data_IF_341003978375
#
_entry.id   IF_341003978375
#
_cell.length_a   1.000
_cell.length_b   1.000
_cell.length_c   1.000
_cell.angle_alpha   90.00
_cell.angle_beta   90.00
_cell.angle_gamma   90.00
#
_symmetry.space_group_name_H-M   'P 1'
#
loop_
_entity.id
_entity.type
_entity.pdbx_description
1 polymer ?
#
# COMPACT_ATOMS: atom_id res chain seq x y z
N UNK A 1 -15.22 1.23 -5.79
CA UNK A 1 -14.18 1.53 -4.18
C UNK A 1 -13.10 1.85 -5.00
N UNK A 2 -12.27 0.84 -5.83
CA UNK A 2 -10.88 1.08 -6.47
C UNK A 2 -11.00 2.52 -6.75
N UNK A 3 -11.62 2.59 -8.04
CA UNK A 3 -11.62 3.80 -8.72
C UNK A 3 -12.23 4.80 -7.93
N UNK A 4 -12.69 4.99 -6.58
CA UNK A 4 -13.20 6.39 -5.98
C UNK A 4 -11.74 6.62 -5.30
N UNK A 5 -10.95 5.60 -4.14
CA UNK A 5 -9.87 5.62 -3.94
C UNK A 5 -9.00 6.23 -4.40
N UNK A 6 -8.27 5.40 -5.22
CA UNK A 6 -7.49 6.67 -6.19
C UNK A 6 -8.03 7.81 -7.08
N UNK A 7 -9.44 8.33 -6.97
CA UNK A 7 -9.62 9.54 -8.04
C UNK A 7 -10.21 10.48 -7.26
N UNK A 8 -11.00 10.09 -6.32
CA UNK A 8 -11.44 11.19 -5.30
C UNK A 8 -10.17 11.84 -4.13
N UNK A 9 -10.48 13.11 -4.09
CA UNK A 9 -9.94 14.24 -3.15
C UNK A 9 -10.66 14.74 -1.90
N UNK A 10 -12.08 13.91 -1.73
CA UNK A 10 -12.33 14.41 -0.95
C UNK A 10 -12.49 14.00 0.56
N UNK A 11 -12.17 13.98 1.57
CA UNK A 11 -11.31 13.56 2.79
C UNK A 11 -12.54 12.59 3.30
N UNK A 12 -13.80 13.18 3.43
CA UNK A 12 -14.81 12.63 4.16
C UNK A 12 -15.51 11.70 3.23
N UNK A 13 -15.29 10.95 1.69
CA UNK A 13 -16.00 10.44 1.30
C UNK A 13 -15.18 8.96 0.93
N UNK A 14 -13.81 9.60 1.00
CA UNK A 14 -12.44 8.52 1.50
C UNK A 14 -12.31 7.64 2.57
N UNK A 15 -12.81 8.45 3.54
CA UNK A 15 -12.78 7.81 4.47
C UNK A 15 -13.97 7.20 5.30
N UNK A 16 -14.95 7.53 4.47
CA UNK A 16 -16.34 6.70 4.70
C UNK A 16 -16.23 5.27 3.69
N UNK A 17 -15.50 5.21 2.48
CA UNK A 17 -15.33 3.93 1.85
C UNK A 17 -14.71 3.38 2.71
N UNK A 18 -13.57 3.77 3.13
CA UNK A 18 -12.27 3.27 3.68
C UNK A 18 -12.86 2.12 4.83
N UNK A 19 -13.46 3.39 6.01
CA UNK A 19 -14.41 2.30 6.74
C UNK A 19 -15.20 1.59 6.54
N UNK A 20 -16.17 1.97 5.77
CA UNK A 20 -17.09 0.59 5.49
C UNK A 20 -16.37 -0.70 4.38
N UNK A 21 -15.48 -0.24 4.31
CA UNK A 21 -14.71 -1.30 3.73
C UNK A 21 -14.08 -2.00 4.86
N UNK A 22 -13.68 -2.04 5.76
CA UNK A 22 -12.98 -2.37 6.53
C UNK A 22 -13.58 -2.84 7.55
N UNK A 23 -14.82 -2.50 7.96
CA UNK A 23 -16.56 -2.92 8.69
C UNK A 23 -16.89 -4.07 7.99
N UNK A 24 -16.99 -4.04 6.78
CA UNK A 24 -17.94 -5.22 5.97
C UNK A 24 -16.52 -6.11 5.68
N UNK A 25 -15.43 -6.05 5.84
CA UNK A 25 -15.00 -7.30 5.36
C UNK A 25 -13.68 -8.01 7.22
N UNK A 26 -13.67 -6.84 7.53
CA UNK A 26 -12.46 -7.11 9.02
C UNK A 26 -13.67 -8.21 9.86
N UNK A 27 -14.03 -7.31 10.56
CA UNK A 27 -15.26 -8.37 11.58
C UNK A 27 -15.79 -9.81 11.26
N UNK A 28 -16.50 -9.75 10.35
CA UNK A 28 -16.62 -10.98 10.07
C UNK A 28 -15.67 -12.53 9.41
N UNK A 29 -14.30 -11.96 8.78
CA UNK A 29 -13.20 -12.78 8.83
C UNK A 29 -12.74 -12.69 10.08
N UNK A 30 -12.39 -12.12 10.75
CA UNK A 30 -12.04 -12.29 12.42
C UNK A 30 -11.73 -13.79 12.76
N UNK A 31 -12.82 -14.59 13.02
CA UNK A 31 -12.80 -15.77 13.81
C UNK A 31 -12.75 -17.61 12.73
N UNK A 32 -12.62 -16.52 11.79
CA UNK A 32 -12.27 -17.61 10.11
C UNK A 32 -10.79 -17.35 10.21
N UNK A 33 -10.42 -16.15 10.31
CA UNK A 33 -8.68 -16.33 10.08
C UNK A 33 -8.18 -16.49 11.46
N UNK A 34 -8.43 -16.42 12.74
CA UNK A 34 -7.81 -17.15 13.93
C UNK A 34 -8.37 -18.68 14.06
N UNK A 35 -8.73 -19.30 12.73
CA UNK A 35 -9.34 -20.66 12.50
C UNK A 35 -8.18 -21.11 12.19
N UNK A 36 -8.10 -20.64 10.58
CA UNK A 36 -7.35 -20.77 9.49
C UNK A 36 -5.81 -20.78 9.61
N UNK A 37 -5.22 -19.65 10.87
CA UNK A 37 -3.90 -19.84 11.65
C UNK A 37 -3.58 -20.89 12.61
N UNK A 38 -4.24 -21.52 13.06
CA UNK A 38 -4.96 -22.56 14.02
C UNK A 38 -4.41 -23.99 12.91
N UNK A 39 -5.02 -24.08 12.34
CA UNK A 39 -4.70 -25.11 11.02
C UNK A 39 -3.42 -25.38 10.06
N UNK A 40 -3.35 -23.90 9.77
CA UNK A 40 -2.21 -23.55 9.19
C UNK A 40 -0.88 -24.42 9.78
N UNK A 41 -0.76 -23.95 11.15
CA UNK A 41 0.22 -23.77 11.88
C UNK A 41 0.49 -25.73 12.40
N UNK A 42 -0.60 -26.09 12.23
CA UNK A 42 -1.00 -28.18 12.73
C UNK A 42 -0.47 -28.37 11.73
N UNK A 43 -0.56 -28.07 10.94
CA UNK A 43 -0.05 -28.59 9.23
C UNK A 43 1.65 -28.80 9.25
N UNK A 44 1.69 -27.29 9.40
CA UNK A 44 3.40 -27.11 9.49
C UNK A 44 4.08 -27.89 10.57
N UNK A 45 3.67 -28.05 11.49
CA UNK A 45 4.01 -28.98 12.74
C UNK A 45 4.23 -30.03 12.54
N UNK A 46 3.09 -31.05 11.55
CA UNK A 46 3.41 -32.58 11.00
C UNK A 46 4.06 -32.71 10.05
N UNK A 47 4.36 -31.55 9.03
CA UNK A 47 5.37 -31.41 8.24
C UNK A 47 6.67 -31.18 8.80
N UNK A 48 7.51 -30.92 10.09
CA UNK A 48 8.68 -30.84 10.78
C UNK A 48 9.16 -29.27 11.36
N UNK A 49 8.03 -28.35 10.66
CA UNK A 49 8.05 -26.78 10.77
C UNK A 49 7.68 -26.28 12.21
N UNK A 50 8.64 -25.67 13.05
CA UNK A 50 8.01 -24.55 14.27
C UNK A 50 6.51 -24.06 13.84
N UNK A 51 5.96 -23.29 12.94
CA UNK A 51 5.15 -22.56 12.53
C UNK A 51 4.96 -22.60 10.85
N UNK A 52 3.54 -21.87 10.60
CA UNK A 52 3.14 -21.90 9.14
C UNK A 52 4.34 -20.74 8.67
N UNK A 53 4.73 -19.70 9.68
CA UNK A 53 5.72 -18.75 8.51
C UNK A 53 6.74 -19.41 8.53
N UNK A 54 7.80 -20.30 9.09
CA UNK A 54 8.81 -20.94 8.71
C UNK A 54 8.66 -21.59 7.96
N UNK A 55 7.23 -22.59 7.41
CA UNK A 55 7.09 -22.98 6.13
C UNK A 55 7.53 -22.44 4.85
N UNK A 56 6.54 -21.44 5.44
CA UNK A 56 6.92 -20.06 4.04
C UNK A 56 8.04 -19.52 3.77
N UNK A 57 8.72 -20.05 4.68
CA UNK A 57 10.30 -19.45 4.13
C UNK A 57 11.40 -20.48 3.99
N UNK A 58 10.81 -21.18 4.00
CA UNK A 58 11.99 -22.93 3.71
C UNK A 58 12.03 -22.56 2.48
N UNK A 59 10.76 -21.90 1.21
CA UNK A 59 11.13 -21.97 0.09
C UNK A 59 11.65 -20.90 -0.71
N UNK A 60 12.37 -20.28 0.29
CA UNK A 60 13.87 -19.06 -0.01
C UNK A 60 15.16 -20.41 0.40
N UNK A 61 15.28 -21.31 0.80
CA UNK A 61 16.01 -22.30 1.60
C UNK A 61 17.93 -20.97 2.00
N UNK A 62 16.92 -20.13 2.77
CA UNK A 62 18.19 -18.95 3.15
C UNK A 62 17.79 -19.01 4.87
N UNK A 63 18.80 -19.60 5.73
CA UNK A 63 18.74 -19.34 6.90
C UNK A 63 18.78 -18.31 7.73
N UNK A 64 19.21 -17.05 7.18
CA UNK A 64 19.16 -15.86 7.22
C UNK A 64 18.05 -14.51 6.43
N UNK A 65 17.71 -15.56 5.71
CA UNK A 65 16.35 -14.80 5.57
C UNK A 65 15.88 -13.23 5.99
N UNK A 66 15.27 -13.35 7.10
CA UNK A 66 14.80 -12.50 8.03
C UNK A 66 15.61 -11.72 8.42
N UNK A 67 16.77 -11.67 8.58
CA UNK A 67 18.01 -11.02 8.71
C UNK A 67 18.57 -9.65 7.25
N UNK A 68 18.26 -10.46 5.82
CA UNK A 68 18.80 -10.06 4.74
C UNK A 68 17.69 -9.54 4.51
N UNK A 69 15.86 -9.73 4.70
CA UNK A 69 15.10 -8.90 4.46
C UNK A 69 15.53 -7.06 5.39
N UNK A 70 15.62 -7.92 6.94
CA UNK A 70 15.90 -6.63 7.80
C UNK A 70 16.71 -5.57 6.90
N UNK A 71 17.85 -6.07 6.86
CA UNK A 71 19.05 -5.05 6.10
C UNK A 71 18.45 -4.42 5.01
N UNK A 72 17.70 -4.65 3.95
CA UNK A 72 17.19 -4.11 2.68
C UNK A 72 16.27 -3.46 3.61
N UNK A 73 15.29 -3.52 4.43
CA UNK A 73 14.58 -2.37 4.77
C UNK A 73 15.57 -1.38 5.70
N UNK A 74 16.14 -1.55 5.95
CA UNK A 74 17.00 -0.66 6.91
C UNK A 74 17.97 0.34 6.03
N UNK A 75 18.14 -0.42 4.52
CA UNK A 75 19.13 0.54 3.73
C UNK A 75 18.07 1.52 2.55
N UNK A 76 16.43 1.00 2.67
CA UNK A 76 15.27 1.76 1.95
C UNK A 76 14.68 3.06 3.00
N UNK A 77 14.80 2.59 4.42
CA UNK A 77 14.62 3.44 5.22
C UNK A 77 14.48 5.19 5.31
N UNK A 78 15.63 5.40 5.16
CA UNK A 78 16.09 6.77 4.66
C UNK A 78 15.27 7.41 3.60
N UNK A 79 15.48 7.07 2.76
CA UNK A 79 15.03 7.17 1.22
C UNK A 79 13.24 7.53 1.52
N UNK A 80 12.66 6.26 2.11
CA UNK A 80 11.35 5.83 2.51
C UNK A 80 10.49 6.96 2.89
N UNK A 81 11.83 7.37 4.61
CA UNK A 81 11.47 8.71 5.32
C UNK A 81 11.20 9.94 4.54
N UNK A 82 12.17 10.19 3.59
CA UNK A 82 11.81 11.50 2.48
C UNK A 82 10.94 11.68 2.07
N UNK A 83 10.37 10.50 1.31
CA UNK A 83 9.45 10.35 0.26
C UNK A 83 8.34 10.41 1.54
N UNK A 84 8.18 9.94 2.53
CA UNK A 84 7.03 9.93 3.43
C UNK A 84 6.68 11.22 3.74
N UNK A 85 8.25 12.14 4.13
CA UNK A 85 8.03 13.78 4.67
C UNK A 85 7.53 14.53 3.76
N UNK A 86 7.91 14.19 2.54
CA UNK A 86 7.22 15.06 0.99
C UNK A 86 6.05 15.35 1.03
N UNK A 87 5.50 13.95 0.94
CA UNK A 87 4.21 13.38 1.00
C UNK A 87 3.23 13.87 1.84
N UNK A 88 3.89 13.93 2.82
CA UNK A 88 3.12 14.61 4.30
C UNK A 88 2.75 16.09 4.07
N UNK A 89 3.79 16.67 3.74
CA UNK A 89 3.89 18.54 3.90
C UNK A 89 2.88 18.08 2.77
N UNK A 90 2.56 17.75 1.24
CA UNK A 90 1.87 17.98 0.33
C UNK A 90 0.17 17.47 0.77
N UNK A 91 0.26 16.61 1.54
CA UNK A 91 -1.00 16.37 1.75
C UNK A 91 -1.60 17.32 2.99
N UNK A 92 -0.83 18.49 3.50
CA UNK A 92 -1.14 18.86 4.39
C UNK A 92 -1.45 20.10 3.94
N UNK A 93 -0.53 20.39 2.77
CA UNK A 93 -1.31 21.45 2.06
C UNK A 93 -2.48 21.18 1.22
N UNK A 94 -3.06 20.25 1.32
CA UNK A 94 -4.25 19.81 0.75
C UNK A 94 -5.77 19.88 1.79
N UNK A 95 -5.52 18.85 2.83
CA UNK A 95 -6.19 18.39 3.87
C UNK A 95 -6.05 19.26 5.13
N UNK A 96 -4.94 20.24 5.25
CA UNK A 96 -4.66 21.37 6.14
C UNK A 96 -4.79 20.38 7.92
N UNK A 97 -5.40 20.54 8.99
CA UNK A 97 -5.52 20.14 10.20
C UNK A 97 -6.26 18.53 10.21
N UNK A 98 -6.24 18.38 8.84
CA UNK A 98 -6.94 16.87 9.28
C UNK A 98 -5.85 15.83 9.05
N UNK A 99 -4.61 16.17 8.47
CA UNK A 99 -3.32 15.50 8.23
C UNK A 99 -2.15 16.25 9.27
N UNK A 100 -1.90 15.28 10.32
CA UNK A 100 -0.73 15.83 11.68
C UNK A 100 0.49 16.18 10.71
N UNK A 101 1.25 16.77 11.46
CA UNK A 101 2.42 17.23 10.89
C UNK A 101 3.96 16.70 11.46
N UNK A 102 3.11 15.79 12.71
CA UNK A 102 4.21 14.74 13.24
C UNK A 102 4.00 13.60 13.59
N UNK A 103 2.68 12.93 12.73
CA UNK A 103 2.09 11.94 13.03
C UNK A 103 2.47 10.71 11.65
N UNK A 104 1.27 9.90 11.94
CA UNK A 104 1.47 9.18 10.78
C UNK A 104 0.61 9.49 9.42
N UNK A 105 0.75 8.96 8.11
CA UNK A 105 0.02 9.58 7.00
C UNK A 105 -1.85 8.62 7.31
N UNK A 106 -2.96 9.48 7.06
CA UNK A 106 -4.41 8.76 6.85
C UNK A 106 -4.06 8.02 6.31
N UNK A 107 -4.70 6.68 6.46
CA UNK A 107 -3.91 5.35 5.15
C UNK A 107 -5.14 5.38 4.31
N UNK A 108 -6.44 6.19 4.62
CA UNK A 108 -7.82 6.47 3.28
C UNK A 108 -7.37 7.68 1.88
N UNK A 109 -6.22 8.47 2.44
CA UNK A 109 -5.39 9.68 1.65
C UNK A 109 -4.61 8.96 0.54
N UNK A 110 -4.10 7.81 0.50
CA UNK A 110 -3.24 7.43 -0.40
C UNK A 110 -3.31 6.76 -1.73
N UNK A 111 -4.52 6.88 -2.32
CA UNK A 111 -5.00 6.56 -3.52
C UNK A 111 -5.22 5.44 -3.63
N UNK A 112 -5.28 4.34 -2.42
CA UNK A 112 -5.67 2.92 -2.82
C UNK A 112 -6.59 2.80 -1.27
N UNK A 113 -7.22 1.71 -1.54
CA UNK A 113 -7.65 1.31 -0.21
C UNK A 113 -6.70 0.86 0.92
N UNK A 114 -5.08 0.33 0.76
CA UNK A 114 -4.42 -0.27 1.90
C UNK A 114 -2.65 0.83 2.24
N UNK A 115 -3.19 1.71 1.40
CA UNK A 115 -1.66 2.64 1.63
C UNK A 115 -0.93 1.91 0.76
N UNK A 116 -0.69 0.59 0.12
CA UNK A 116 0.30 0.41 -0.67
C UNK A 116 1.10 0.94 -1.68
N UNK A 117 0.43 1.59 -2.40
CA UNK A 117 0.97 2.05 -3.50
C UNK A 117 0.40 3.76 -3.82
N UNK A 118 1.01 4.91 -3.90
CA UNK A 118 0.96 6.06 -4.01
C UNK A 118 0.11 6.33 -5.09
N UNK A 119 0.47 6.31 -6.50
CA UNK A 119 0.62 6.24 -7.04
C UNK A 119 -1.06 6.86 -8.11
N UNK A 120 -1.96 6.67 -7.41
CA UNK A 120 -3.27 7.23 -7.38
C UNK A 120 -3.01 9.02 -6.87
N UNK A 121 -2.10 9.49 -6.28
CA UNK A 121 -2.26 10.99 -5.54
C UNK A 121 -1.27 11.24 -5.82
N UNK A 122 -0.45 10.88 -7.33
CA UNK A 122 0.31 11.69 -8.13
C UNK A 122 0.49 13.00 -8.31
N UNK A 123 -0.89 13.46 -8.98
CA UNK A 123 -1.38 15.24 -9.19
C UNK A 123 -1.00 15.19 -7.69
N UNK A 124 -1.25 15.13 -6.81
CA UNK A 124 -1.03 15.86 -5.24
C UNK A 124 0.25 15.70 -4.99
N UNK A 125 1.40 15.36 -5.86
CA UNK A 125 2.42 15.37 -5.59
C UNK A 125 3.18 15.33 -6.42
N UNK A 126 2.53 16.27 -7.39
CA UNK A 126 4.11 16.43 -8.69
C UNK A 126 4.84 17.56 -7.89
N UNK A 127 5.95 17.12 -8.21
CA UNK A 127 6.96 18.40 -7.55
C UNK A 127 7.01 19.94 -9.02
N UNK A 128 6.71 19.39 -10.07
CA UNK A 128 6.44 20.41 -11.36
C UNK A 128 5.35 20.17 -12.33
N UNK A 129 4.44 20.84 -11.92
CA UNK A 129 3.09 20.74 -12.51
C UNK A 129 3.38 21.00 -14.29
N UNK A 130 4.13 22.17 -13.98
CA UNK A 130 3.94 23.00 -15.24
C UNK A 130 5.20 22.24 -16.22
N UNK A 131 5.91 21.21 -15.90
CA UNK A 131 6.75 20.60 -16.92
C UNK A 131 5.79 19.40 -17.55
N UNK A 132 6.30 19.28 -19.02
CA UNK A 132 5.92 18.79 -20.06
C UNK A 132 6.08 17.22 -19.31
N UNK A 133 5.50 16.29 -19.50
CA UNK A 133 5.26 14.86 -19.43
C UNK A 133 5.27 14.16 -20.57
N UNK A 134 6.12 13.21 -20.85
CA UNK A 134 5.96 12.44 -21.86
C UNK A 134 4.72 11.56 -21.65
N UNK A 135 3.60 11.67 -22.62
CA UNK A 135 2.48 10.94 -22.39
C UNK A 135 2.53 10.60 -23.93
N UNK A 136 2.46 9.48 -24.13
CA UNK A 136 2.60 8.53 -25.74
C UNK A 136 1.34 8.49 -26.13
N UNK A 137 0.06 8.39 -25.12
CA UNK A 137 -0.93 7.31 -25.10
C UNK A 137 -1.82 8.02 -26.75
N UNK A 138 -2.19 9.42 -26.76
CA UNK A 138 -2.35 9.80 -28.19
C UNK A 138 -1.72 9.72 -29.36
N UNK A 139 -0.60 9.45 -29.32
CA UNK A 139 0.35 8.82 -30.46
C UNK A 139 0.30 7.70 -30.91
N UNK A 140 0.18 6.61 -29.37
CA UNK A 140 -0.03 5.16 -29.72
C UNK A 140 -1.72 5.01 -30.43
N UNK A 141 -2.37 5.70 -30.08
CA UNK A 141 -3.70 5.91 -30.38
C UNK A 141 -4.05 6.46 -32.01
N UNK A 142 -3.40 7.65 -32.15
CA UNK A 142 -3.02 7.86 -33.93
C UNK A 142 -2.15 6.97 -34.44
N UNK A 143 -1.39 6.22 -34.37
CA UNK A 143 -0.65 5.16 -35.04
C UNK A 143 -1.50 3.71 -35.11
N UNK A 144 -2.49 3.79 -33.96
CA UNK A 144 -3.40 2.70 -34.65
C UNK A 144 -3.07 1.46 -33.79
N UNK A 145 -2.35 1.63 -32.11
CA UNK A 145 -1.63 0.49 -31.48
C UNK A 145 -3.06 0.08 -30.92
N UNK A 146 -3.31 -1.68 -30.89
CA UNK A 146 -4.34 -2.58 -30.34
C UNK A 146 -3.73 -3.06 -29.77
N UNK A 147 -4.37 -3.75 -28.51
CA UNK A 147 -3.50 -4.84 -27.70
C UNK A 147 -4.02 -5.85 -28.64
N UNK A 148 -2.94 -7.04 -28.03
CA UNK A 148 -2.86 -8.45 -28.95
C UNK A 148 -4.17 -9.30 -28.22
#
# INVERSE_FOLDING_TARGET
>A
INKIMAKSRDYEELLHYWRAWQEAVGPPLKNKYMRYVQLANQAARLNGFADAGEQMREAYEDDYFQQNIAEVVSAITPMYKHLFTYVRTKLIERYGDKVRPDGPLPAHLLGNMWAQNWEGIYDLVEPFPAARRIDVTLDMIIQGFTPL
#
